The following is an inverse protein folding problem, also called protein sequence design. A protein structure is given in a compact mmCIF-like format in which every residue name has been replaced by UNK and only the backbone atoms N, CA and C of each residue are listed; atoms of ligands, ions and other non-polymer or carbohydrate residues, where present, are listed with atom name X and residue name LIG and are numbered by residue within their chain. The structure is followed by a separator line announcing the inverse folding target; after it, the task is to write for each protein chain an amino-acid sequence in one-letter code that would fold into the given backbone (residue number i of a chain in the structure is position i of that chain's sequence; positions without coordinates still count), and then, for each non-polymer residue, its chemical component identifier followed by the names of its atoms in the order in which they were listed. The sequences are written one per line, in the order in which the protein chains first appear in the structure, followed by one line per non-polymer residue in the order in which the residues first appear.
data_IF_421796117467
#
_entry.id   IF_421796117467
#
_cell.length_a   1.000
_cell.length_b   1.000
_cell.length_c   1.000
_cell.angle_alpha   90.00
_cell.angle_beta   90.00
_cell.angle_gamma   90.00
#
_symmetry.space_group_name_H-M   'P 1'
#
loop_
_entity.id
_entity.type
_entity.pdbx_description
1 polymer ?
#
# COMPACT_ATOMS: atom_id res chain seq x y z
N UNK A 1 7.46 -20.64 15.47
CA UNK A 1 6.92 -20.04 16.57
C UNK A 1 7.04 -18.54 16.57
N UNK A 2 8.04 -17.86 16.93
CA UNK A 2 8.23 -16.33 16.42
C UNK A 2 8.05 -15.64 15.94
N UNK A 3 8.08 -15.93 14.47
CA UNK A 3 7.92 -15.42 13.09
C UNK A 3 6.19 -15.34 13.65
N UNK A 4 5.25 -16.56 13.32
CA UNK A 4 4.29 -16.38 13.66
C UNK A 4 3.61 -15.66 14.57
N UNK A 5 4.18 -15.57 15.77
CA UNK A 5 3.72 -14.57 17.18
C UNK A 5 3.49 -13.37 17.03
N UNK A 6 4.77 -12.89 16.59
CA UNK A 6 5.21 -11.22 15.98
C UNK A 6 4.40 -10.81 14.90
N UNK A 7 3.97 -12.01 13.60
CA UNK A 7 2.51 -11.42 12.64
C UNK A 7 1.42 -11.37 13.31
N UNK A 8 0.93 -12.39 14.00
CA UNK A 8 -0.47 -12.05 15.11
C UNK A 8 -0.29 -10.87 15.91
N UNK A 9 0.27 -9.95 16.48
CA UNK A 9 0.93 -9.11 17.49
C UNK A 9 1.02 -7.79 16.65
N UNK A 10 1.68 -7.84 15.79
CA UNK A 10 1.68 -7.20 14.60
C UNK A 10 0.20 -6.37 13.80
N UNK A 11 -0.56 -7.55 13.36
CA UNK A 11 -2.18 -8.02 12.99
C UNK A 11 -2.75 -6.93 13.26
N UNK A 12 -2.74 -7.49 15.67
CA UNK A 12 -3.49 -7.21 16.01
C UNK A 12 -3.21 -5.43 16.54
N UNK A 13 -2.12 -5.24 16.50
CA UNK A 13 -1.40 -3.67 16.44
C UNK A 13 -2.24 -3.17 14.90
N UNK A 14 -1.80 -3.58 14.17
CA UNK A 14 -2.48 -2.98 12.45
C UNK A 14 -4.24 -2.92 12.70
N UNK A 15 -4.96 -3.52 12.97
CA UNK A 15 -6.52 -3.95 13.60
C UNK A 15 -7.30 -2.67 14.14
N UNK A 16 -5.82 -2.33 15.20
CA UNK A 16 -6.53 -1.68 16.55
C UNK A 16 -6.36 -0.18 15.91
N UNK A 17 -5.55 0.32 15.44
CA UNK A 17 -4.70 1.54 14.59
C UNK A 17 -5.58 2.17 14.05
N UNK A 18 -6.07 3.57 14.83
CA UNK A 18 -6.77 4.77 14.19
C UNK A 18 -6.69 5.47 12.87
N UNK A 19 -7.72 5.04 12.08
CA UNK A 19 -7.70 5.49 10.59
C UNK A 19 -8.61 6.45 10.18
N UNK A 20 -8.15 7.41 9.43
CA UNK A 20 -8.96 8.14 8.50
C UNK A 20 -10.21 7.77 8.12
N UNK A 21 -11.46 8.20 8.80
CA UNK A 21 -12.61 7.56 7.89
C UNK A 21 -13.38 8.68 6.97
N UNK A 22 -13.86 8.47 6.13
CA UNK A 22 -14.07 9.36 5.16
C UNK A 22 -15.06 9.03 4.07
N UNK A 23 -16.18 9.93 3.43
CA UNK A 23 -17.64 10.01 2.33
C UNK A 23 -16.48 9.50 1.09
N UNK A 24 -17.96 9.33 -0.07
CA UNK A 24 -17.70 9.35 -1.15
C UNK A 24 -16.83 10.31 -2.15
N UNK A 25 -16.55 11.42 -1.54
CA UNK A 25 -15.81 12.71 -1.93
C UNK A 25 -14.38 13.14 -1.12
N UNK A 26 -14.09 12.06 -0.24
CA UNK A 26 -12.83 12.40 0.46
C UNK A 26 -12.80 13.38 1.69
N UNK A 27 -14.15 13.13 2.09
CA UNK A 27 -14.06 14.33 2.99
C UNK A 27 -13.99 13.46 4.11
N UNK A 28 -12.90 14.10 5.42
CA UNK A 28 -12.94 13.07 6.40
C UNK A 28 -14.04 13.23 7.62
N UNK A 29 -14.49 12.28 8.11
CA UNK A 29 -16.13 12.05 8.80
C UNK A 29 -15.08 12.19 10.11
N UNK A 30 -14.44 11.23 10.70
CA UNK A 30 -14.10 10.36 11.37
C UNK A 30 -12.85 9.83 11.76
N UNK A 31 -12.63 9.12 12.52
CA UNK A 31 -11.49 7.99 12.65
C UNK A 31 -12.56 6.91 13.47
N UNK A 32 -11.13 5.61 13.28
CA UNK A 32 -11.95 4.44 13.19
C UNK A 32 -11.13 3.41 13.62
N UNK A 33 -11.63 2.64 14.69
CA UNK A 33 -10.28 1.13 14.14
C UNK A 33 -10.33 0.62 12.88
N UNK A 34 -8.61 0.52 12.30
CA UNK A 34 -8.51 -0.23 11.14
C UNK A 34 -10.16 -1.54 11.05
N UNK A 35 -10.05 -2.32 12.01
CA UNK A 35 -10.79 -3.46 11.90
C UNK A 35 -12.63 -2.82 11.55
N UNK A 36 -12.99 -2.24 12.18
CA UNK A 36 -14.03 -1.29 12.66
C UNK A 36 -14.23 -1.34 11.09
N UNK A 37 -13.90 0.12 10.79
CA UNK A 37 -13.71 0.56 9.02
C UNK A 37 -14.10 -0.50 8.12
N UNK A 38 -13.06 -1.56 8.32
CA UNK A 38 -13.06 -2.67 7.35
C UNK A 38 -14.65 -3.03 7.60
N UNK A 39 -15.05 -4.38 9.13
CA UNK A 39 -16.29 -4.72 9.08
C UNK A 39 -17.10 -4.42 8.83
N UNK A 40 -17.38 -2.52 8.64
CA UNK A 40 -18.70 -1.49 8.69
C UNK A 40 -18.78 -1.52 7.32
N UNK A 41 -17.84 -1.54 6.59
CA UNK A 41 -17.79 -1.56 4.91
C UNK A 41 -17.37 -0.14 4.89
N UNK A 42 -17.06 0.40 5.41
CA UNK A 42 -16.82 2.07 5.42
C UNK A 42 -15.27 2.61 4.60
N UNK A 43 -15.40 3.93 4.03
CA UNK A 43 -14.46 3.92 3.11
C UNK A 43 -13.43 4.91 4.07
N UNK A 44 -12.20 4.16 4.21
CA UNK A 44 -10.93 4.89 4.49
C UNK A 44 -10.54 5.39 2.87
N UNK A 45 -8.57 5.97 3.45
CA UNK A 45 -8.06 6.43 3.02
C UNK A 45 -6.35 5.32 2.91
N UNK A 46 -6.01 5.29 1.65
CA UNK A 46 -4.61 4.83 1.56
C UNK A 46 -3.39 5.15 0.90
N UNK A 47 -2.28 5.02 0.84
CA UNK A 47 -1.21 5.58 -0.06
C UNK A 47 -0.69 4.56 -0.88
N UNK A 48 -0.37 4.23 -2.25
CA UNK A 48 0.17 3.64 -2.98
C UNK A 48 1.46 4.44 -3.39
N UNK A 49 2.81 4.05 -3.52
CA UNK A 49 3.93 4.13 -3.73
C UNK A 49 4.67 3.48 -4.62
N UNK A 50 4.96 3.94 -5.91
CA UNK A 50 5.36 3.29 -7.48
C UNK A 50 6.66 3.27 -6.91
N UNK A 51 7.89 2.79 -6.65
CA UNK A 51 9.42 2.61 -6.20
C UNK A 51 9.94 2.08 -7.32
N UNK A 52 10.45 3.11 -8.16
CA UNK A 52 11.56 2.76 -8.88
C UNK A 52 12.71 2.94 -8.56
N UNK A 53 13.79 2.21 -9.70
CA UNK A 53 15.13 2.35 -9.15
C UNK A 53 15.83 3.20 -10.53
N UNK A 54 17.05 3.34 -10.47
CA UNK A 54 17.21 4.18 -11.61
C UNK A 54 17.27 4.00 -12.83
N UNK A 55 17.28 2.78 -13.20
CA UNK A 55 17.26 2.02 -14.46
C UNK A 55 15.70 2.12 -15.16
N UNK A 56 14.55 2.54 -13.87
CA UNK A 56 13.25 2.68 -14.21
C UNK A 56 12.55 1.46 -14.31
N UNK A 57 13.23 0.58 -13.24
CA UNK A 57 12.16 -1.22 -13.26
C UNK A 57 11.27 -0.59 -11.87
N UNK A 58 10.17 -0.64 -11.54
CA UNK A 58 9.54 -0.73 -10.75
C UNK A 58 9.79 -2.39 -9.54
N UNK A 59 9.17 -1.65 -8.46
CA UNK A 59 9.77 -2.43 -7.33
C UNK A 59 8.50 -3.57 -7.02
N UNK A 60 8.50 -4.64 -6.97
CA UNK A 60 7.33 -5.49 -7.15
C UNK A 60 7.55 -6.13 -5.60
N UNK A 61 6.48 -6.15 -4.73
CA UNK A 61 6.69 -7.32 -3.36
C UNK A 61 5.43 -8.02 -3.15
N UNK A 62 6.02 -9.22 -2.51
CA UNK A 62 4.81 -10.24 -2.31
C UNK A 62 4.26 -9.91 -0.36
N UNK A 63 3.29 -9.91 -0.69
CA UNK A 63 2.38 -9.88 0.63
C UNK A 63 2.34 -10.92 1.51
N UNK A 64 2.55 -10.58 3.05
CA UNK A 64 2.53 -12.03 3.81
C UNK A 64 1.08 -12.70 4.23
N UNK A 65 1.15 -13.82 4.16
CA UNK A 65 -0.10 -14.42 4.47
C UNK A 65 -1.37 -14.19 5.84
N UNK A 66 -0.27 -13.60 6.63
CA UNK A 66 -1.03 -12.71 7.95
C UNK A 66 -1.71 -11.29 7.29
N UNK A 67 -1.84 -10.66 6.22
CA UNK A 67 -2.90 -9.83 6.06
C UNK A 67 -4.03 -9.83 5.72
N UNK A 68 -4.82 -8.71 6.39
CA UNK A 68 -6.22 -8.91 6.31
C UNK A 68 -7.13 -9.16 5.00
N UNK A 69 -6.27 -7.91 4.02
CA UNK A 69 -6.84 -7.79 2.74
C UNK A 69 -5.74 -8.55 1.53
N UNK A 70 -6.19 -9.46 0.76
CA UNK A 70 -5.51 -10.06 0.07
C UNK A 70 -3.88 -10.52 0.70
N UNK A 71 -3.98 -11.56 1.23
CA UNK A 71 -2.88 -12.55 1.95
C UNK A 71 -2.39 -13.20 0.96
N UNK A 72 -1.08 -12.74 1.03
CA UNK A 72 -0.19 -13.71 -0.32
C UNK A 72 0.17 -13.03 -1.35
N UNK A 73 -0.99 -12.59 -1.84
CA UNK A 73 -0.80 -11.74 -3.14
C UNK A 73 0.76 -10.41 -3.40
N UNK A 74 0.75 -10.68 -4.48
CA UNK A 74 2.08 -9.94 -4.94
C UNK A 74 1.58 -8.52 -5.19
N UNK A 75 1.73 -7.01 -4.87
CA UNK A 75 1.90 -5.73 -5.03
C UNK A 75 2.90 -5.03 -5.84
N UNK A 76 2.52 -4.28 -6.42
CA UNK A 76 3.43 -3.35 -7.39
C UNK A 76 3.81 -1.93 -6.70
N UNK A 77 2.35 -1.72 -5.15
CA UNK A 77 2.80 -0.44 -4.64
C UNK A 77 2.75 -0.59 -3.32
N UNK A 78 4.31 0.00 -2.74
CA UNK A 78 3.90 -0.03 -0.99
C UNK A 78 3.42 1.00 -0.57
N UNK A 79 2.59 0.96 0.37
CA UNK A 79 1.48 1.42 1.15
C UNK A 79 1.07 0.93 2.48
N UNK A 80 0.11 2.06 2.68
CA UNK A 80 -1.04 1.28 3.67
C UNK A 80 -2.43 2.65 3.65
N UNK A 81 -2.79 2.23 4.90
CA UNK A 81 -3.84 2.99 5.44
C UNK A 81 -3.67 4.53 6.15
N UNK A 82 -4.10 5.46 5.62
CA UNK A 82 -3.66 6.69 6.38
C UNK A 82 -4.33 6.96 7.50
N UNK A 83 -3.21 7.01 8.55
CA UNK A 83 -3.73 7.27 9.65
C UNK A 83 -4.53 8.53 10.49
N UNK A 84 -5.39 8.63 11.74
CA UNK A 84 -6.18 9.62 12.06
C UNK A 84 -5.40 11.01 12.42
N UNK A 85 -5.31 11.93 11.48
CA UNK A 85 -4.52 13.24 11.71
C UNK A 85 -3.13 13.39 10.64
N UNK A 86 -3.05 12.30 9.47
CA UNK A 86 -1.85 12.30 8.64
C UNK A 86 -2.86 12.99 7.18
N UNK A 87 -1.91 13.11 6.67
CA UNK A 87 -1.92 13.94 5.33
C UNK A 87 -1.30 12.24 4.58
N UNK A 88 -1.99 12.39 3.10
CA UNK A 88 -1.60 11.36 2.20
C UNK A 88 -0.25 11.31 2.08
N UNK A 89 0.32 12.45 2.10
CA UNK A 89 2.00 12.46 1.69
C UNK A 89 3.17 12.16 3.02
N UNK A 90 2.06 12.10 4.14
CA UNK A 90 2.85 11.86 5.28
C UNK A 90 2.67 10.35 5.87
N UNK A 91 2.06 9.32 5.57
CA UNK A 91 1.53 8.27 5.10
C UNK A 91 2.57 7.48 4.26
N UNK A 92 2.88 8.47 3.08
CA UNK A 92 3.62 7.91 2.04
C UNK A 92 4.79 7.17 2.60
N UNK A 93 5.01 8.98 2.94
CA UNK A 93 6.62 8.76 3.58
C UNK A 93 6.75 7.57 4.65
N UNK A 94 5.99 7.55 5.94
CA UNK A 94 5.92 6.56 6.93
C UNK A 94 6.06 5.03 6.19
N UNK A 95 4.80 5.14 4.98
CA UNK A 95 4.88 3.43 4.73
C UNK A 95 6.20 2.68 3.70
N UNK A 96 6.42 3.45 3.05
CA UNK A 96 7.79 3.44 2.18
C UNK A 96 9.06 2.66 2.92
N UNK A 97 9.11 4.08 4.01
CA UNK A 97 10.04 3.99 5.33
C UNK A 97 9.90 2.48 6.18
N UNK A 98 8.67 2.03 6.21
CA UNK A 98 8.56 0.77 7.49
C UNK A 98 8.70 -0.56 6.24
N UNK A 99 7.75 -0.38 5.63
CA UNK A 99 7.82 -1.69 4.11
C UNK A 99 9.05 -2.16 3.58
N UNK A 100 9.91 -0.84 2.97
CA UNK A 100 11.00 -1.22 2.09
C UNK A 100 12.45 -0.47 2.98
N UNK A 101 12.12 0.11 3.91
CA UNK A 101 13.42 0.74 4.26
C UNK A 101 14.13 2.07 4.12
N UNK A 102 13.06 2.43 3.02
CA UNK A 102 13.32 4.30 2.15
C UNK A 102 12.53 5.06 2.69
N UNK A 103 14.17 5.65 2.63
CA UNK A 103 13.66 6.74 4.17
C UNK A 103 13.85 8.01 3.13
N UNK A 104 14.89 8.38 2.52
CA UNK A 104 15.38 10.16 1.84
C UNK A 104 14.72 10.21 0.75
N UNK A 105 13.64 9.18 0.39
CA UNK A 105 13.12 9.39 -1.33
C UNK A 105 12.49 10.41 -1.38
N UNK A 106 12.47 11.26 -2.57
CA UNK A 106 11.51 12.42 -2.76
C UNK A 106 10.31 11.78 -3.48
N UNK A 107 8.93 11.82 -3.03
CA UNK A 107 7.90 11.93 -3.42
C UNK A 107 7.36 12.82 -4.30
N UNK A 108 6.69 12.19 -5.35
CA UNK A 108 6.02 12.74 -6.45
C UNK A 108 4.73 12.48 -6.07
N UNK A 109 3.60 13.13 -5.87
CA UNK A 109 2.21 13.33 -5.85
C UNK A 109 1.81 13.07 -7.37
N UNK A 110 0.16 11.91 -7.74
CA UNK A 110 -0.20 11.30 -8.85
C UNK A 110 -1.64 11.72 -8.87
N UNK A 111 -1.74 12.30 -7.86
CA UNK A 111 -3.26 12.71 -7.20
C UNK A 111 -4.11 10.93 -6.84
N UNK A 112 -5.56 11.26 -6.90
CA UNK A 112 -6.28 10.21 -6.30
C UNK A 112 -7.51 9.70 -6.79
N UNK A 113 -7.26 8.22 -6.82
CA UNK A 113 -8.77 7.92 -7.24
C UNK A 113 -9.62 6.77 -6.48
N UNK A 114 -11.12 6.92 -6.45
CA UNK A 114 -11.63 5.94 -5.21
C UNK A 114 -11.90 4.73 -6.31
N UNK A 115 -11.20 3.30 -5.37
CA UNK A 115 -11.07 1.99 -5.53
C UNK A 115 -12.70 1.19 -4.60
N UNK A 116 -13.96 1.18 -5.41
CA UNK A 116 -15.04 0.68 -4.75
C UNK A 116 -15.10 -0.93 -4.60
N UNK A 117 -14.64 -1.56 -3.72
CA UNK A 117 -14.90 -3.30 -3.59
C UNK A 117 -15.73 -3.42 -2.97
N UNK A 118 -16.64 -4.64 -2.48
CA UNK A 118 -17.16 -4.94 -1.12
C UNK A 118 -16.19 -4.87 -0.31
N UNK A 119 -15.15 -5.73 -0.18
CA UNK A 119 -13.64 -6.06 0.56
C UNK A 119 -13.25 -4.92 0.60
N UNK A 120 -12.98 -3.96 0.09
CA UNK A 120 -12.01 -2.98 0.02
C UNK A 120 -12.41 -1.41 -0.81
N UNK A 121 -13.07 -1.03 0.13
CA UNK A 121 -13.47 0.80 -0.10
C UNK A 121 -12.62 1.81 0.64
N UNK A 122 -11.86 2.40 -0.61
CA UNK A 122 -11.05 3.42 -0.17
C UNK A 122 -10.17 4.37 -1.64
N UNK A 123 -9.85 5.44 -0.60
CA UNK A 123 -9.23 6.68 -1.82
C UNK A 123 -7.77 6.15 -1.68
N UNK A 124 -7.57 6.16 -2.83
CA UNK A 124 -5.64 5.93 -3.14
C UNK A 124 -5.43 7.31 -3.57
N UNK A 125 -4.51 7.53 -2.65
CA UNK A 125 -3.15 8.67 -3.02
C UNK A 125 -2.25 8.15 -3.67
N UNK A 126 -1.79 8.22 -4.56
CA UNK A 126 -0.94 7.34 -5.67
C UNK A 126 0.43 8.44 -6.11
N UNK A 127 1.30 7.95 -5.14
CA UNK A 127 2.84 8.14 -5.44
C UNK A 127 4.05 7.74 -6.11
N UNK A 128 5.40 8.37 -6.51
CA UNK A 128 6.25 7.90 -7.35
C UNK A 128 7.43 7.97 -6.40
N UNK A 129 8.20 7.35 -6.28
CA UNK A 129 9.78 7.56 -5.25
C UNK A 129 10.63 6.68 -6.62
N UNK A 130 11.62 7.40 -6.83
CA UNK A 130 13.25 6.92 -7.81
C UNK A 130 14.09 6.65 -6.20
N UNK A 131 14.25 5.35 -6.19
CA UNK A 131 15.82 5.00 -5.13
C UNK A 131 16.49 3.92 -5.68
N UNK A 132 17.90 3.51 -5.76
CA UNK A 132 18.67 3.06 -5.77
C UNK A 132 19.22 2.18 -4.14
N UNK A 133 18.80 2.58 -2.96
CA UNK A 133 19.08 2.43 -1.60
C UNK A 133 18.59 0.82 -1.74
N UNK A 134 19.78 -0.35 -0.66
CA UNK A 134 19.09 -1.24 -0.65
C UNK A 134 18.02 -1.13 0.43
N UNK A 135 17.18 -2.53 -0.08
CA UNK A 135 15.28 -2.64 0.50
C UNK A 135 16.01 -3.40 1.91
N UNK A 136 14.95 -2.66 2.79
CA UNK A 136 15.33 -3.31 3.96
C UNK A 136 13.48 -3.34 4.46
N UNK A 137 13.05 -5.02 3.88
CA UNK A 137 11.80 -5.33 4.13
C UNK A 137 11.31 -5.70 5.50
N UNK A 138 10.31 -5.25 5.84
CA UNK A 138 9.44 -5.44 6.95
C UNK A 138 9.18 -6.73 7.12
N UNK A 139 9.37 -7.49 7.92
CA UNK A 139 8.95 -9.07 7.58
C UNK A 139 7.81 -9.48 7.83
N UNK A 140 7.11 -8.64 8.82
CA UNK A 140 5.53 -8.74 8.93
C UNK A 140 4.74 -8.43 8.40
N UNK A 141 5.08 -8.16 6.83
CA UNK A 141 3.81 -6.79 5.79
C UNK A 141 4.89 -7.79 4.31
N UNK A 142 6.19 -8.17 4.60
CA UNK A 142 6.27 -8.08 3.16
C UNK A 142 7.48 -9.33 3.08
N UNK A 143 6.99 -10.43 2.03
CA UNK A 143 7.94 -11.85 2.18
C UNK A 143 9.19 -11.28 1.25
N UNK A 144 8.87 -10.77 0.35
CA UNK A 144 10.05 -10.98 -0.90
C UNK A 144 9.73 -9.35 -1.75
N UNK A 145 10.79 -9.07 -2.43
CA UNK A 145 11.09 -7.68 -3.41
C UNK A 145 11.61 -8.28 -4.37
N UNK A 146 11.29 -7.91 -5.77
CA UNK A 146 12.08 -7.80 -6.47
C UNK A 146 11.88 -6.63 -7.67
N UNK A 147 12.64 -6.17 -8.73
CA UNK A 147 12.43 -5.03 -9.32
C UNK A 147 12.08 -5.63 -10.53
N UNK A 148 11.29 -4.97 -11.91
CA UNK A 148 10.94 -5.36 -12.89
C UNK A 148 10.09 -4.16 -13.87
N UNK A 149 10.31 -4.32 -15.20
CA UNK A 149 9.75 -3.65 -15.72
C UNK A 149 8.29 -3.24 -15.39
N UNK A 150 7.59 -2.29 -15.41
CA UNK A 150 6.13 -2.27 -15.54
C UNK A 150 5.34 -2.65 -16.68
N UNK A 151 5.80 -3.09 -17.43
CA UNK A 151 5.28 -3.98 -18.04
C UNK A 151 5.28 -5.82 -18.12
N UNK A 152 6.43 -6.15 -17.73
CA UNK A 152 6.54 -7.65 -17.06
C UNK A 152 5.91 -7.61 -15.72
N UNK A 153 5.49 -6.87 -14.96
CA UNK A 153 4.47 -6.57 -13.90
C UNK A 153 2.90 -6.87 -14.19
N UNK A 154 2.54 -6.48 -15.31
CA UNK A 154 1.42 -6.05 -16.02
C UNK A 154 1.34 -7.81 -16.47
N UNK A 155 2.30 -7.96 -17.15
CA UNK A 155 2.31 -9.37 -17.96
C UNK A 155 2.24 -10.87 -16.73
N UNK A 156 3.07 -10.30 -15.43
CA UNK A 156 2.86 -10.92 -14.47
C UNK A 156 1.74 -11.46 -13.46
N UNK A 157 1.57 -10.26 -13.72
CA UNK A 157 -0.29 -10.34 -13.07
C UNK A 157 -1.47 -10.89 -13.40
N UNK A 158 -1.63 -11.14 -14.89
CA UNK A 158 -2.12 -12.32 -15.75
C UNK A 158 -2.18 -13.71 -15.47
N UNK A 159 -0.99 -14.03 -14.46
CA UNK A 159 -0.53 -15.32 -14.58
C UNK A 159 -0.41 -15.65 -12.68
N UNK A 160 -0.25 -14.58 -11.58
CA UNK A 160 0.10 -14.79 -10.16
C UNK A 160 -1.24 -13.75 -9.62
N UNK A 161 -1.95 -14.01 -8.37
CA UNK A 161 -3.23 -12.58 -7.96
C UNK A 161 -1.95 -11.74 -7.05
N UNK A 162 -1.98 -10.68 -7.96
CA UNK A 162 -1.64 -8.88 -7.74
C UNK A 162 -2.66 -8.17 -7.19
N UNK A 163 -2.53 -7.68 -6.15
CA UNK A 163 -3.30 -6.68 -5.50
C UNK A 163 -4.27 -5.83 -6.47
N UNK A 164 -5.52 -6.19 -6.70
CA UNK A 164 -6.44 -5.09 -7.95
C UNK A 164 -6.52 -3.95 -7.85
N UNK A 165 -6.26 -3.41 -6.48
CA UNK A 165 -5.99 -1.56 -6.16
C UNK A 165 -4.84 -1.09 -6.30
N UNK A 166 -3.48 -1.89 -6.29
CA UNK A 166 -2.31 -1.45 -6.74
C UNK A 166 -2.07 -1.25 -8.59
N UNK A 167 -2.83 -2.26 -8.82
CA UNK A 167 -2.58 -2.41 -10.67
C UNK A 167 -3.65 -0.92 -10.46
N UNK A 168 -4.75 -0.78 -10.37
CA UNK A 168 -5.35 0.21 -10.89
C UNK A 168 -4.28 1.56 -10.49
N UNK A 169 -3.75 1.67 -9.32
CA UNK A 169 -2.93 2.47 -9.19
C UNK A 169 -1.71 2.82 -10.10
N UNK A 170 -1.82 1.75 -10.45
CA UNK A 170 -0.53 1.67 -12.00
C UNK A 170 -1.46 2.59 -12.99
N UNK A 171 -2.01 1.79 -13.15
CA UNK A 171 -3.17 2.83 -14.32
C UNK A 171 -3.17 3.77 -14.47
N UNK A 172 -3.23 4.60 -13.05
CA UNK A 172 -3.45 5.97 -12.47
C UNK A 172 -2.24 6.50 -12.55
N UNK A 173 -1.09 6.05 -12.42
CA UNK A 173 -0.08 6.66 -12.54
C UNK A 173 0.77 6.90 -13.84
N UNK A 174 0.53 5.84 -14.89
CA UNK A 174 1.11 5.94 -16.13
C UNK A 174 0.38 7.02 -17.13
N UNK A 175 -1.52 7.08 -16.60
CA UNK A 175 -2.20 8.43 -17.23
C UNK A 175 -1.82 9.93 -17.08
N UNK A 176 -1.23 9.88 -15.67
CA UNK A 176 -0.82 11.08 -15.04
C UNK A 176 0.66 11.55 -14.77
N UNK A 177 1.31 10.62 -15.54
CA UNK A 177 2.57 10.99 -15.06
C UNK A 177 3.67 11.81 -15.77
#
# INVERSE_FOLDING_TARGET
MAVAEAEVAHRAASDAELIAWVDEHDTVLGALPRAELRIRGLIGRGTFILLFNAAGELCVHRRTLSKAVYPGYWDIAAGGMVAAGETYGQSAERELAEELGIRDAVLRDHGRFFFDQPDNRIWCGVFSAVSDAPLILQPEEVLEARFMSHEEAQLDSARKPYCPDSLRALEHYLANR
#
